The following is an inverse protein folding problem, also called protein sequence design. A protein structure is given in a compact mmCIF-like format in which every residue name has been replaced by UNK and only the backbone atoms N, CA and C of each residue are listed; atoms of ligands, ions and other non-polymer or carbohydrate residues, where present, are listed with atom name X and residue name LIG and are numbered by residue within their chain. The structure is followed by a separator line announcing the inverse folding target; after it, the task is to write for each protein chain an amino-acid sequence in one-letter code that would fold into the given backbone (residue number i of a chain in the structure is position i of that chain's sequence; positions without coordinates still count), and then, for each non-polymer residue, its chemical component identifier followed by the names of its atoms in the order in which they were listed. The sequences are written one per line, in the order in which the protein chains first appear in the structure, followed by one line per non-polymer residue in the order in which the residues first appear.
data_IF_154617413345
#
_entry.id   IF_154617413345
#
_cell.length_a   1.000
_cell.length_b   1.000
_cell.length_c   1.000
_cell.angle_alpha   90.00
_cell.angle_beta   90.00
_cell.angle_gamma   90.00
#
_symmetry.space_group_name_H-M   'P 1'
#
loop_
_entity.id
_entity.type
_entity.pdbx_description
1 polymer ?
#
# COMPACT_ATOMS: atom_id res chain seq x y z
N UNK A 1 -21.52 6.42 -8.25
CA UNK A 1 -22.53 5.70 -8.89
C UNK A 1 -21.06 4.37 -8.20
N UNK A 2 -21.62 3.65 -7.38
CA UNK A 2 -20.82 2.40 -6.77
C UNK A 2 -20.99 1.48 -7.80
N UNK A 3 -19.49 0.68 -7.73
CA UNK A 3 -19.29 -0.63 -8.11
C UNK A 3 -19.16 -1.81 -7.02
N UNK A 4 -20.03 -1.81 -6.34
CA UNK A 4 -19.78 -3.68 -5.30
C UNK A 4 -21.16 -3.83 -5.58
N UNK A 5 -20.89 -5.34 -6.36
CA UNK A 5 -21.92 -6.27 -6.46
C UNK A 5 -21.42 -6.81 -7.64
N UNK A 6 -20.90 -7.85 -8.27
CA UNK A 6 -21.29 -8.89 -8.60
C UNK A 6 -20.64 -10.47 -8.18
N UNK A 7 -21.42 -11.22 -8.38
CA UNK A 7 -21.23 -12.48 -7.98
C UNK A 7 -20.86 -13.75 -6.77
N UNK A 8 -22.04 -13.49 -5.98
CA UNK A 8 -22.43 -14.65 -5.42
C UNK A 8 -23.86 -15.15 -6.14
N UNK A 9 -23.68 -16.24 -7.07
CA UNK A 9 -24.81 -16.74 -7.03
C UNK A 9 -24.11 -18.40 -7.81
N UNK A 10 -24.57 -19.89 -6.95
CA UNK A 10 -24.42 -20.71 -7.35
C UNK A 10 -24.31 -21.73 -5.61
N UNK A 11 -25.27 -21.82 -5.33
CA UNK A 11 -25.48 -23.36 -4.61
C UNK A 11 -26.97 -23.60 -4.41
N UNK A 12 -26.39 -24.75 -5.60
CA UNK A 12 -27.99 -25.72 -5.49
C UNK A 12 -29.28 -25.62 -4.87
N UNK A 13 -30.38 -25.03 -5.55
CA UNK A 13 -31.55 -25.70 -5.51
C UNK A 13 -31.54 -27.13 -5.58
N UNK A 14 -31.90 -27.85 -4.25
CA UNK A 14 -32.19 -29.22 -4.80
C UNK A 14 -33.57 -29.69 -3.37
N UNK A 15 -34.68 -29.65 -3.75
CA UNK A 15 -36.15 -29.96 -3.07
C UNK A 15 -36.77 -31.10 -3.87
N UNK A 16 -36.97 -32.13 -3.45
CA UNK A 16 -37.09 -32.58 -1.32
C UNK A 16 -37.35 -33.42 -1.09
N UNK A 17 -37.04 -34.27 -0.11
CA UNK A 17 -38.47 -35.60 0.00
C UNK A 17 -37.57 -36.42 0.79
N UNK A 18 -37.90 -36.32 2.18
CA UNK A 18 -37.79 -37.28 3.59
C UNK A 18 -37.47 -36.81 4.83
N UNK A 19 -38.94 -36.98 5.24
CA UNK A 19 -38.95 -36.64 7.08
C UNK A 19 -37.83 -37.26 7.93
N UNK A 20 -36.77 -36.94 8.87
CA UNK A 20 -36.72 -37.43 9.64
C UNK A 20 -36.09 -36.11 10.66
N UNK A 21 -36.79 -36.34 12.01
CA UNK A 21 -36.51 -35.72 13.25
C UNK A 21 -35.03 -35.78 13.00
N UNK A 22 -34.14 -34.62 13.96
CA UNK A 22 -33.50 -34.83 14.71
C UNK A 22 -32.18 -33.55 15.38
N UNK A 23 -32.00 -33.59 16.28
CA UNK A 23 -30.90 -32.26 16.52
C UNK A 23 -30.95 -31.02 16.29
N UNK A 24 -30.87 -29.91 17.13
CA UNK A 24 -30.51 -28.56 16.91
C UNK A 24 -29.20 -28.53 16.81
N UNK A 25 -28.41 -28.48 15.53
CA UNK A 25 -27.49 -27.96 14.62
C UNK A 25 -27.61 -26.66 15.31
N UNK A 26 -27.32 -25.79 16.70
CA UNK A 26 -26.43 -24.23 17.01
C UNK A 26 -25.70 -24.60 15.39
N UNK A 27 -25.53 -24.24 14.24
CA UNK A 27 -24.69 -23.97 13.65
C UNK A 27 -24.10 -22.44 14.35
N UNK A 28 -23.32 -22.72 15.19
CA UNK A 28 -22.48 -21.66 15.52
C UNK A 28 -21.45 -21.35 14.07
N UNK A 29 -21.65 -20.92 13.34
CA UNK A 29 -21.18 -20.62 12.10
C UNK A 29 -20.58 -18.82 12.58
N UNK A 30 -19.29 -18.80 13.84
CA UNK A 30 -18.55 -17.36 14.38
C UNK A 30 -18.54 -16.68 12.78
N UNK A 31 -19.29 -15.77 12.83
CA UNK A 31 -19.48 -15.07 11.43
C UNK A 31 -18.27 -14.87 11.33
N UNK A 32 -17.56 -14.84 10.12
CA UNK A 32 -16.03 -14.56 9.91
C UNK A 32 -16.15 -13.21 9.71
N UNK A 33 -15.17 -12.32 10.74
CA UNK A 33 -15.19 -10.60 10.96
C UNK A 33 -14.03 -10.77 10.94
N UNK A 34 -13.22 -10.12 9.77
CA UNK A 34 -12.16 -10.20 9.53
C UNK A 34 -11.73 -8.54 9.40
N UNK A 35 -10.49 -8.44 9.78
CA UNK A 35 -9.89 -6.50 9.84
C UNK A 35 -10.61 -5.69 8.51
N UNK A 36 -10.96 -4.75 9.03
CA UNK A 36 -11.14 -4.13 8.09
C UNK A 36 -9.85 -3.20 6.93
N UNK A 37 -10.33 -3.74 5.89
CA UNK A 37 -8.94 -2.95 4.96
C UNK A 37 -8.88 -1.21 5.07
N UNK A 38 -7.89 -1.15 4.69
CA UNK A 38 -7.26 0.44 4.82
C UNK A 38 -6.36 0.79 4.36
N UNK A 39 -5.96 1.96 4.04
CA UNK A 39 -4.69 2.41 3.47
C UNK A 39 -4.81 3.82 3.94
N UNK A 40 -3.58 4.06 4.71
CA UNK A 40 -3.39 5.58 5.41
C UNK A 40 -2.29 6.05 5.81
N UNK A 41 -1.80 7.34 5.42
CA UNK A 41 -0.59 7.75 5.31
C UNK A 41 0.60 7.81 6.77
N UNK A 42 0.93 7.37 6.77
CA UNK A 42 2.24 7.94 8.16
C UNK A 42 1.94 9.39 8.64
N UNK A 43 1.82 9.05 9.63
CA UNK A 43 2.23 10.28 11.01
C UNK A 43 2.84 10.36 11.62
N UNK A 44 4.44 9.93 11.12
CA UNK A 44 5.47 10.72 11.52
C UNK A 44 6.02 11.88 10.70
N UNK A 45 6.83 12.81 11.03
CA UNK A 45 6.88 14.09 9.86
C UNK A 45 7.74 13.70 8.68
N UNK A 46 7.44 14.61 7.42
CA UNK A 46 8.12 14.51 6.26
C UNK A 46 9.43 14.57 6.11
N UNK A 47 10.00 13.63 5.32
CA UNK A 47 11.86 13.40 5.32
C UNK A 47 12.04 14.07 4.15
N UNK A 48 13.14 13.99 3.88
CA UNK A 48 14.15 14.98 2.56
C UNK A 48 15.13 14.15 2.74
N UNK A 49 15.20 13.41 1.48
CA UNK A 49 16.61 12.83 0.93
C UNK A 49 17.39 13.84 0.41
N UNK A 50 18.39 13.60 1.24
CA UNK A 50 19.74 14.35 0.43
C UNK A 50 20.76 13.37 -0.78
N UNK A 51 20.14 13.10 -1.70
CA UNK A 51 20.71 12.30 -2.58
C UNK A 51 20.54 12.96 -4.04
N UNK A 52 22.31 12.97 -4.48
CA UNK A 52 22.48 13.05 -5.54
C UNK A 52 22.00 12.54 -6.78
N UNK A 53 20.38 12.44 -7.20
CA UNK A 53 20.05 11.72 -8.52
C UNK A 53 20.60 11.86 -9.68
N UNK A 54 21.65 11.29 -9.84
CA UNK A 54 21.53 12.03 -11.22
C UNK A 54 21.18 11.04 -12.78
N UNK A 55 20.35 11.57 -13.12
CA UNK A 55 19.03 11.06 -14.33
C UNK A 55 20.59 11.21 -15.96
N UNK A 56 20.82 10.32 -16.41
CA UNK A 56 21.92 10.09 -17.47
C UNK A 56 21.09 9.75 -18.77
N UNK A 57 20.19 11.06 -18.83
CA UNK A 57 19.44 10.80 -19.95
C UNK A 57 19.97 10.23 -21.31
N UNK A 58 20.74 9.39 -21.34
CA UNK A 58 21.18 8.66 -22.79
C UNK A 58 20.32 8.36 -23.49
N UNK A 59 18.88 7.84 -23.37
CA UNK A 59 17.80 8.00 -24.79
C UNK A 59 16.86 8.90 -24.72
N UNK A 60 16.97 9.99 -24.61
CA UNK A 60 15.73 11.01 -24.68
C UNK A 60 16.63 11.59 -25.67
N UNK A 61 15.65 11.35 -27.25
CA UNK A 61 16.31 11.85 -28.33
C UNK A 61 15.56 13.40 -28.34
N UNK A 62 16.60 14.73 -27.65
CA UNK A 62 16.33 16.29 -28.49
C UNK A 62 14.89 16.56 -28.81
N UNK A 63 13.83 16.64 -28.08
CA UNK A 63 12.37 16.21 -27.96
C UNK A 63 12.11 16.47 -26.53
N UNK A 64 12.42 17.49 -26.01
CA UNK A 64 11.97 17.77 -24.48
C UNK A 64 10.58 17.54 -24.01
N UNK A 65 9.87 16.45 -23.86
CA UNK A 65 9.13 15.84 -22.65
C UNK A 65 9.06 16.00 -21.47
N UNK A 66 8.48 17.04 -20.85
CA UNK A 66 8.99 16.93 -19.58
C UNK A 66 8.12 16.07 -18.81
N UNK A 67 6.94 14.97 -19.65
CA UNK A 67 5.84 14.34 -18.92
C UNK A 67 6.97 12.93 -18.39
N UNK A 68 7.52 12.54 -19.66
CA UNK A 68 8.72 11.29 -20.09
C UNK A 68 9.61 11.79 -18.61
N UNK A 69 10.20 13.10 -18.42
CA UNK A 69 11.42 13.20 -17.65
C UNK A 69 10.91 13.21 -16.34
N UNK A 70 9.66 13.73 -16.03
CA UNK A 70 9.20 13.79 -14.49
C UNK A 70 8.90 12.10 -14.06
N UNK A 71 8.35 11.45 -14.69
CA UNK A 71 7.91 9.86 -14.95
C UNK A 71 9.23 9.45 -14.25
N UNK A 72 9.98 9.42 -14.88
CA UNK A 72 11.39 8.81 -14.92
C UNK A 72 12.08 9.10 -13.91
N UNK A 73 11.87 10.46 -13.19
CA UNK A 73 12.02 10.89 -11.41
C UNK A 73 10.89 9.94 -10.74
N UNK A 74 9.98 10.11 -10.92
CA UNK A 74 9.39 9.82 -9.98
C UNK A 74 9.31 8.02 -9.81
N UNK A 75 9.94 7.56 -10.88
CA UNK A 75 10.04 6.12 -11.06
C UNK A 75 12.13 5.67 -9.76
N UNK A 76 12.36 6.75 -10.46
CA UNK A 76 13.47 6.17 -9.29
C UNK A 76 13.49 6.80 -7.78
N UNK A 77 12.91 8.43 -7.64
CA UNK A 77 12.55 8.47 -6.67
C UNK A 77 11.89 7.20 -5.72
N UNK A 78 11.12 6.22 -6.55
CA UNK A 78 10.21 5.89 -5.45
C UNK A 78 11.27 4.39 -5.17
N UNK A 79 12.25 4.19 -5.63
CA UNK A 79 13.15 3.40 -5.54
C UNK A 79 14.25 3.62 -4.35
N UNK A 80 14.61 4.98 -4.06
CA UNK A 80 15.17 5.88 -3.59
C UNK A 80 14.36 5.43 -2.19
N UNK A 81 12.94 5.92 -2.22
CA UNK A 81 11.90 6.20 -0.97
C UNK A 81 11.84 4.35 -0.28
N UNK A 82 11.70 3.72 -1.46
CA UNK A 82 11.54 2.13 -0.73
C UNK A 82 12.46 1.05 0.04
N UNK A 83 13.61 2.04 -0.74
CA UNK A 83 15.07 1.65 -0.11
C UNK A 83 15.67 2.05 1.27
N UNK A 84 14.89 3.48 1.74
CA UNK A 84 14.78 4.57 2.83
C UNK A 84 13.97 3.71 3.78
N UNK A 85 12.87 3.50 3.33
CA UNK A 85 11.68 2.82 4.13
C UNK A 85 12.23 1.35 4.93
N UNK A 86 12.32 0.82 3.94
CA UNK A 86 12.90 -0.46 4.17
C UNK A 86 14.26 -0.74 5.51
N UNK A 87 15.29 0.11 5.04
CA UNK A 87 16.34 0.45 6.10
C UNK A 87 15.21 0.92 7.14
N UNK A 88 14.87 1.93 7.20
CA UNK A 88 14.28 2.47 8.73
C UNK A 88 13.75 0.95 9.59
N UNK A 89 12.28 0.54 8.70
CA UNK A 89 11.94 -0.77 9.42
C UNK A 89 13.11 -1.75 9.86
N UNK A 90 14.06 -2.07 9.06
CA UNK A 90 15.10 -2.99 10.19
C UNK A 90 15.82 -2.42 10.77
N UNK A 91 16.28 -1.02 10.90
CA UNK A 91 17.21 -0.44 11.81
C UNK A 91 16.05 -0.23 13.26
N UNK A 92 14.49 -0.12 13.35
CA UNK A 92 13.38 0.23 14.17
C UNK A 92 13.10 -1.53 14.54
N UNK A 93 13.47 -2.86 13.94
CA UNK A 93 13.30 -3.63 14.59
C UNK A 93 11.79 -4.52 14.23
N UNK A 94 11.03 -3.44 12.81
CA UNK A 94 9.52 -4.06 12.45
C UNK A 94 9.87 -4.59 11.56
N UNK A 95 10.28 -5.55 10.61
CA UNK A 95 10.63 -6.00 9.53
C UNK A 95 10.37 -7.26 10.63
N UNK A 96 8.88 -7.71 10.88
CA UNK A 96 8.36 -9.03 11.02
C UNK A 96 7.49 -9.84 10.00
N UNK A 97 7.60 -10.63 10.37
CA UNK A 97 6.19 -11.42 9.08
C UNK A 97 4.98 -10.84 9.02
N UNK A 98 5.01 -10.21 8.38
CA UNK A 98 3.34 -9.39 7.75
C UNK A 98 3.26 -8.54 7.58
N UNK A 99 4.65 -7.98 8.11
CA UNK A 99 4.72 -6.23 7.63
C UNK A 99 6.62 -5.92 6.63
N UNK A 100 5.83 -5.82 5.19
CA UNK A 100 6.99 -5.38 4.15
C UNK A 100 6.83 -4.01 3.43
N UNK A 101 7.81 -3.46 2.94
CA UNK A 101 7.37 -2.12 2.34
C UNK A 101 7.61 -2.98 0.67
N UNK A 102 6.26 -1.58 -0.23
CA UNK A 102 6.24 -2.43 -1.92
C UNK A 102 6.28 -0.98 -2.53
N UNK A 103 6.53 -0.98 -3.63
CA UNK A 103 6.17 0.17 -4.32
C UNK A 103 4.87 0.16 -5.08
N UNK A 104 3.79 0.50 -5.06
CA UNK A 104 2.72 0.49 -5.31
C UNK A 104 2.29 1.54 -6.33
N UNK A 105 1.38 1.46 -7.34
CA UNK A 105 0.44 2.80 -7.83
C UNK A 105 -0.28 2.59 -6.85
N UNK A 106 -0.90 4.01 -6.04
CA UNK A 106 -2.03 4.47 -5.48
C UNK A 106 -2.25 5.52 -5.72
N UNK A 107 -3.38 5.93 -6.14
CA UNK A 107 -4.37 6.89 -6.21
C UNK A 107 -4.64 7.62 -5.03
N UNK A 108 -4.74 9.01 -5.12
CA UNK A 108 -5.49 9.93 -3.81
C UNK A 108 -6.33 9.58 -3.44
N UNK A 109 -7.32 9.46 -4.18
CA UNK A 109 -8.67 8.64 -3.63
C UNK A 109 -9.02 7.42 -3.31
N UNK A 110 -7.75 6.78 -3.12
CA UNK A 110 -7.51 4.91 -2.95
C UNK A 110 -7.08 5.50 -1.08
N UNK A 111 -6.54 6.61 -0.64
CA UNK A 111 -6.27 6.75 0.63
C UNK A 111 -7.60 7.51 1.66
N UNK A 112 -7.42 6.58 2.98
CA UNK A 112 -8.94 6.45 3.74
C UNK A 112 -8.20 8.25 4.59
N UNK A 113 -7.22 8.70 4.87
CA UNK A 113 -7.00 10.13 5.01
C UNK A 113 -7.14 11.29 4.33
N UNK A 114 -7.40 12.28 5.10
CA UNK A 114 -7.76 13.39 4.40
C UNK A 114 -6.58 14.04 3.67
N UNK A 115 -6.38 14.16 2.19
CA UNK A 115 -5.47 14.48 1.87
C UNK A 115 -5.44 15.41 0.60
N UNK A 116 -4.62 16.43 0.58
CA UNK A 116 -4.91 17.65 -0.38
C UNK A 116 -4.38 17.35 -1.86
N UNK A 117 -5.06 17.71 -2.67
CA UNK A 117 -4.47 17.69 -4.22
C UNK A 117 -3.46 17.44 -4.62
N UNK A 118 -2.71 18.81 -4.18
CA UNK A 118 -1.16 19.59 -4.16
C UNK A 118 -0.06 18.70 -3.30
N UNK A 119 -0.37 17.77 -2.48
CA UNK A 119 0.68 17.74 -1.22
C UNK A 119 1.57 16.74 -1.96
N UNK A 120 1.14 16.08 -3.20
CA UNK A 120 2.08 15.12 -3.96
C UNK A 120 3.06 16.11 -4.99
N UNK A 121 4.23 15.74 -5.07
CA UNK A 121 4.68 16.32 -6.48
C UNK A 121 5.34 15.00 -7.31
N UNK A 122 4.34 14.47 -7.92
CA UNK A 122 4.54 13.11 -8.41
C UNK A 122 3.95 12.90 -9.80
N UNK A 123 4.65 12.80 -10.86
CA UNK A 123 4.11 12.65 -12.48
C UNK A 123 3.19 10.94 -12.62
N UNK A 124 4.01 10.18 -12.17
CA UNK A 124 2.72 8.92 -12.31
C UNK A 124 2.12 8.81 -10.93
N UNK A 125 1.26 7.89 -10.11
CA UNK A 125 1.07 7.62 -8.89
C UNK A 125 1.14 6.75 -7.73
N UNK A 126 2.77 6.43 -7.66
CA UNK A 126 3.74 5.51 -7.15
C UNK A 126 3.65 6.41 -6.11
N UNK A 127 3.89 5.57 -5.21
CA UNK A 127 3.74 5.54 -3.60
C UNK A 127 4.55 4.44 -3.15
N UNK A 128 5.42 4.35 -1.75
CA UNK A 128 5.61 3.50 -1.28
C UNK A 128 4.68 3.13 -0.15
N UNK A 129 4.03 1.86 0.21
CA UNK A 129 2.97 1.28 1.19
C UNK A 129 3.97 0.18 2.05
N UNK A 130 3.58 -0.08 3.09
CA UNK A 130 4.08 -0.61 4.07
C UNK A 130 3.14 -1.62 4.25
N UNK A 131 3.03 -2.85 3.77
CA UNK A 131 1.76 -3.76 3.95
C UNK A 131 1.77 -4.03 5.77
N UNK A 132 0.61 -3.87 6.51
CA UNK A 132 0.18 -4.71 7.24
C UNK A 132 -0.75 -5.99 7.46
N UNK A 133 -0.38 -6.84 7.05
CA UNK A 133 -1.02 -8.20 6.81
C UNK A 133 -1.52 -9.02 7.43
N UNK A 134 -3.02 -9.69 7.86
CA UNK A 134 -3.36 -10.60 8.71
C UNK A 134 -4.03 -11.95 7.87
N UNK A 135 -3.91 -12.80 8.64
CA UNK A 135 -3.61 -14.38 7.74
C UNK A 135 -4.52 -15.26 8.25
N UNK A 136 -5.59 -15.49 7.56
CA UNK A 136 -6.60 -15.95 8.43
C UNK A 136 -7.11 -17.66 7.74
N UNK A 137 -7.33 -18.72 8.69
CA UNK A 137 -7.52 -20.06 7.67
C UNK A 137 -8.85 -20.34 7.33
N UNK A 138 -9.45 -21.09 6.52
CA UNK A 138 -10.27 -21.42 6.20
C UNK A 138 -11.30 -21.25 6.72
N UNK A 139 -11.49 -21.83 7.74
CA UNK A 139 -12.59 -21.60 8.75
C UNK A 139 -12.51 -19.93 9.08
N UNK A 140 -11.69 -19.06 9.20
CA UNK A 140 -12.02 -17.89 9.30
C UNK A 140 -11.00 -17.38 11.48
N UNK A 141 -9.85 -18.37 10.95
CA UNK A 141 -9.46 -18.67 12.55
C UNK A 141 -8.19 -17.86 12.44
N UNK A 142 -7.96 -16.64 13.11
CA UNK A 142 -6.85 -15.86 12.40
C UNK A 142 -5.59 -16.65 13.10
N UNK A 143 -4.78 -17.00 11.57
CA UNK A 143 -3.40 -18.15 11.44
C UNK A 143 -2.09 -16.86 12.19
N UNK A 144 -2.23 -15.48 11.78
CA UNK A 144 -0.96 -15.13 12.04
C UNK A 144 -1.70 -13.37 11.55
N UNK A 145 -0.83 -12.61 12.39
CA UNK A 145 -0.80 -11.30 12.19
C UNK A 145 0.74 -10.70 13.21
N UNK A 146 0.49 -9.34 12.26
CA UNK A 146 1.83 -8.16 13.24
C UNK A 146 1.84 -8.32 14.24
N UNK A 147 2.94 -8.48 15.26
CA UNK A 147 2.31 -8.10 17.11
C UNK A 147 2.68 -6.97 17.07
N UNK A 148 2.99 -5.51 15.71
CA UNK A 148 3.12 -4.43 16.22
C UNK A 148 2.17 -3.84 15.55
N UNK A 149 1.06 -2.94 16.17
CA UNK A 149 -0.47 -2.32 15.95
C UNK A 149 -0.35 -1.77 14.62
N UNK A 150 -0.99 -1.35 14.12
CA UNK A 150 -1.28 -0.67 12.64
C UNK A 150 -0.92 0.81 12.91
N UNK A 151 -1.38 1.30 13.78
CA UNK A 151 -1.12 2.97 14.14
C UNK A 151 0.19 3.03 15.00
N UNK A 152 0.95 2.06 15.44
CA UNK A 152 2.42 2.32 16.08
C UNK A 152 3.24 1.92 14.74
N UNK A 153 2.53 1.22 13.80
CA UNK A 153 3.45 1.55 12.44
C UNK A 153 3.33 2.73 11.57
N UNK A 154 2.11 3.47 11.60
CA UNK A 154 1.88 4.76 10.64
C UNK A 154 2.43 5.56 11.66
N UNK A 155 2.67 5.22 12.96
CA UNK A 155 3.37 6.29 13.80
C UNK A 155 5.08 6.50 13.45
N UNK A 156 5.43 5.18 12.90
CA UNK A 156 7.01 5.50 12.41
C UNK A 156 7.21 5.57 11.04
N UNK A 157 6.14 5.96 10.50
CA UNK A 157 6.43 5.97 8.95
C UNK A 157 5.88 7.41 8.56
N UNK A 158 7.42 7.92 8.09
CA UNK A 158 6.89 9.58 7.66
C UNK A 158 5.50 9.60 6.57
N UNK A 159 5.04 10.82 6.59
CA UNK A 159 4.06 11.20 5.85
C UNK A 159 3.97 11.25 4.21
N UNK A 160 5.40 12.15 4.65
CA UNK A 160 5.46 12.25 2.59
C UNK A 160 7.47 11.70 2.80
N UNK A 161 8.06 11.54 1.60
CA UNK A 161 9.72 11.64 1.44
C UNK A 161 10.14 12.56 0.50
N UNK A 162 10.49 13.43 0.41
CA UNK A 162 10.73 14.32 -1.06
C UNK A 162 12.24 14.05 -1.40
N UNK A 163 12.13 13.52 -2.13
CA UNK A 163 13.59 13.25 -3.18
C UNK A 163 14.13 14.66 -4.38
N UNK A 164 15.79 15.14 -3.81
CA UNK A 164 15.92 16.02 -4.75
C UNK A 164 16.75 15.49 -6.24
N UNK A 165 16.22 15.87 -6.99
CA UNK A 165 17.02 15.24 -8.36
C UNK A 165 17.70 16.14 -9.30
N UNK A 166 19.01 16.12 -9.27
CA UNK A 166 19.61 17.29 -10.13
C UNK A 166 19.83 16.54 -11.98
N UNK A 167 19.73 17.64 -12.52
CA UNK A 167 19.84 16.66 -13.55
C UNK A 167 20.63 17.97 -13.95
N UNK A 168 22.38 16.52 -14.69
CA UNK A 168 23.57 17.38 -14.79
C UNK A 168 23.97 17.93 -16.08
N UNK A 169 22.70 18.11 -17.34
CA UNK A 169 22.72 18.89 -18.51
C UNK A 169 21.62 19.90 -18.74
N UNK A 170 20.98 20.26 -17.80
CA UNK A 170 19.91 21.36 -17.99
C UNK A 170 19.98 21.92 -16.59
N UNK A 171 20.45 21.79 -15.64
CA UNK A 171 20.62 22.21 -14.26
C UNK A 171 19.50 22.88 -13.72
N UNK A 172 18.12 22.12 -14.30
CA UNK A 172 17.02 21.70 -13.09
C UNK A 172 17.03 21.26 -12.37
N UNK A 173 16.81 21.71 -11.11
CA UNK A 173 15.92 21.04 -9.78
C UNK A 173 14.38 20.27 -10.20
N UNK A 174 14.48 19.06 -9.94
CA UNK A 174 13.04 18.64 -10.07
C UNK A 174 13.36 17.76 -8.48
N UNK A 175 12.19 18.42 -7.62
CA UNK A 175 11.70 17.65 -6.61
C UNK A 175 10.76 16.55 -6.50
N UNK A 176 10.25 15.54 -6.02
CA UNK A 176 9.80 14.11 -6.28
C UNK A 176 9.07 14.35 -4.72
N UNK A 177 8.04 14.10 -4.41
CA UNK A 177 7.72 14.06 -3.12
C UNK A 177 6.49 13.24 -3.49
N UNK A 178 6.98 11.79 -2.42
CA UNK A 178 6.08 10.72 -2.26
C UNK A 178 5.51 10.56 -1.26
N UNK A 179 4.03 9.76 -0.97
CA UNK A 179 3.19 9.16 -0.29
C UNK A 179 3.77 8.14 0.38
N UNK A 180 4.37 7.91 1.64
CA UNK A 180 4.51 7.43 2.20
C UNK A 180 2.95 6.51 3.27
N UNK A 181 2.80 5.15 2.84
CA UNK A 181 1.43 4.75 3.81
C UNK A 181 1.21 3.34 4.32
N UNK A 182 0.73 3.31 5.20
CA UNK A 182 0.57 1.86 5.48
C UNK A 182 -0.85 0.92 4.81
N UNK A 183 -0.90 -0.10 4.44
CA UNK A 183 -2.08 -1.25 4.37
C UNK A 183 -2.77 -1.79 5.25
N UNK A 184 -3.40 -2.15 6.21
CA UNK A 184 -3.74 -2.86 6.35
C UNK A 184 -5.13 -3.94 5.72
N UNK A 185 -4.53 -5.34 5.50
CA UNK A 185 -5.44 -5.96 4.63
C UNK A 185 -5.45 -7.35 5.83
N UNK A 186 -6.15 -8.42 5.06
CA UNK A 186 -5.77 -9.59 5.09
C UNK A 186 -6.13 -10.87 4.02
N UNK A 187 -5.67 -11.69 4.05
CA UNK A 187 -5.51 -12.58 3.28
C UNK A 187 -6.24 -14.09 3.94
N UNK A 188 -7.06 -15.49 3.43
CA UNK A 188 -7.77 -16.49 3.66
C UNK A 188 -6.86 -17.43 3.03
N UNK A 189 -6.54 -18.25 3.72
CA UNK A 189 -5.98 -19.84 2.69
C UNK A 189 -7.68 -19.83 1.81
N UNK A 190 -7.05 -20.89 0.70
CA UNK A 190 -8.05 -20.93 -0.02
C UNK A 190 -8.41 -22.95 0.07
#
# INVERSE_FOLDING_TARGET
MNRRELLRVLACTSISGGTFLTAGCSENTASFNPVSETIQLGTSTPVSLDTDLHITTSTISSTYDSEEFESEVTKRASVLVHDYITRQLTDQGLRESGISPERVRLRTDEIDTDVHTDEFKRAIPLAVVVNHRYHYANDGELIHHPTVDFDTLLSQLPRTVTVAVSESIHFSEYEAVLPVAGHRYWTQNT
#
